data_IF_396235443477
#
_entry.id   IF_396235443477
#
_cell.length_a   1.000
_cell.length_b   1.000
_cell.length_c   1.000
_cell.angle_alpha   90.00
_cell.angle_beta   90.00
_cell.angle_gamma   90.00
#
_symmetry.space_group_name_H-M   'P 1'
#
loop_
_entity.id
_entity.type
_entity.pdbx_description
1 polymer ?
#
# COMPACT_ATOMS: atom_id res chain seq x y z
N UNK A 1 -3.56 37.86 11.44
CA UNK A 1 -2.72 35.95 11.31
C UNK A 1 -4.06 35.60 10.87
N UNK A 2 -4.32 34.81 10.87
CA UNK A 2 -5.24 33.35 10.87
C UNK A 2 -5.15 32.23 10.05
N UNK A 3 -5.00 30.96 10.64
CA UNK A 3 -4.58 29.70 10.39
C UNK A 3 -3.48 29.40 9.92
N UNK A 4 -2.82 28.67 10.45
CA UNK A 4 -1.43 27.73 9.96
C UNK A 4 -2.48 26.46 9.86
N UNK A 5 -2.46 25.89 8.83
CA UNK A 5 -3.29 24.42 8.52
C UNK A 5 -2.21 23.46 9.59
N UNK A 6 -3.21 23.07 10.28
CA UNK A 6 -2.08 22.09 11.10
C UNK A 6 -2.20 20.45 10.71
N UNK A 7 -0.98 20.13 10.37
CA UNK A 7 -0.65 19.31 9.07
C UNK A 7 0.22 17.95 9.86
N UNK A 8 -0.60 16.61 10.08
CA UNK A 8 0.17 15.67 10.83
C UNK A 8 0.71 15.07 9.81
N UNK A 9 1.51 14.32 10.16
CA UNK A 9 2.71 13.58 9.28
C UNK A 9 2.49 12.11 9.96
N UNK A 10 2.26 11.06 8.95
CA UNK A 10 2.81 9.45 10.05
C UNK A 10 2.96 8.84 9.17
N UNK A 11 4.30 8.78 9.51
CA UNK A 11 4.98 7.44 8.75
C UNK A 11 4.97 5.91 9.22
N UNK A 12 4.60 5.28 8.21
CA UNK A 12 4.01 3.70 8.05
C UNK A 12 4.65 2.72 7.78
N UNK A 13 5.89 2.99 7.08
CA UNK A 13 6.87 1.77 6.82
C UNK A 13 8.28 2.63 6.83
N UNK A 14 9.63 1.98 6.92
CA UNK A 14 10.95 2.54 6.61
C UNK A 14 11.73 1.05 6.14
N UNK A 15 12.43 1.70 5.55
CA UNK A 15 13.51 0.97 4.42
C UNK A 15 14.46 1.12 3.73
N UNK A 16 15.89 0.72 4.62
CA UNK A 16 17.05 0.57 4.35
C UNK A 16 17.77 0.30 3.12
N UNK A 17 18.12 1.17 1.79
CA UNK A 17 18.99 0.16 1.02
C UNK A 17 20.47 1.07 0.80
N UNK A 18 21.22 0.57 1.44
CA UNK A 18 22.45 1.33 1.22
C UNK A 18 22.50 2.25 2.49
N UNK A 19 23.29 3.29 1.91
CA UNK A 19 22.99 4.43 2.37
C UNK A 19 21.71 5.43 2.22
N UNK A 20 20.92 5.03 1.50
CA UNK A 20 19.40 5.71 1.61
C UNK A 20 18.38 5.08 2.60
N UNK A 21 17.96 5.69 3.17
CA UNK A 21 16.30 5.66 4.11
C UNK A 21 15.09 6.01 2.91
N UNK A 22 14.27 5.20 2.69
CA UNK A 22 13.15 5.55 2.18
C UNK A 22 12.08 5.34 3.36
N UNK A 23 11.07 6.03 3.62
CA UNK A 23 9.80 5.83 4.27
C UNK A 23 8.63 6.41 3.64
N UNK A 24 7.39 5.68 4.00
CA UNK A 24 6.42 5.93 2.75
C UNK A 24 5.37 6.66 4.33
N UNK A 25 4.16 6.99 3.67
CA UNK A 25 2.96 7.28 4.95
C UNK A 25 2.19 8.06 4.21
N UNK A 26 1.57 9.16 4.93
CA UNK A 26 0.87 10.42 4.65
C UNK A 26 0.44 11.45 5.71
N UNK A 27 0.39 12.27 4.77
CA UNK A 27 -0.20 13.29 5.67
C UNK A 27 -1.76 13.86 6.01
N UNK A 28 -1.91 14.20 6.74
CA UNK A 28 -3.09 14.40 7.11
C UNK A 28 -3.76 16.06 7.23
N UNK A 29 -4.02 16.52 6.22
CA UNK A 29 -4.36 17.93 6.61
C UNK A 29 -5.64 17.78 6.17
N UNK A 30 -6.60 19.10 6.57
CA UNK A 30 -8.16 19.25 6.50
C UNK A 30 -8.59 19.47 4.60
N UNK A 31 -9.14 18.43 3.99
CA UNK A 31 -9.10 18.56 2.58
C UNK A 31 -7.70 17.77 1.93
N UNK A 32 -6.84 17.53 2.41
CA UNK A 32 -5.82 16.93 1.56
C UNK A 32 -4.84 15.83 2.76
N UNK A 33 -5.43 14.63 1.80
CA UNK A 33 -4.85 13.83 2.40
C UNK A 33 -3.90 12.99 1.26
N UNK A 34 -2.92 12.57 1.48
CA UNK A 34 -1.89 12.17 0.31
C UNK A 34 -0.93 11.28 0.80
N UNK A 35 -0.47 10.33 0.01
CA UNK A 35 0.36 9.62 0.40
C UNK A 35 1.83 10.34 0.03
N UNK A 36 2.51 10.05 0.73
CA UNK A 36 4.05 10.46 0.74
C UNK A 36 5.25 9.37 0.90
N UNK A 37 6.01 9.47 -0.03
CA UNK A 37 7.18 8.87 0.31
C UNK A 37 8.04 10.31 0.92
N UNK A 38 9.67 9.67 1.39
CA UNK A 38 10.63 10.94 2.06
C UNK A 38 11.56 9.65 1.74
N UNK A 39 12.53 10.61 0.57
CA UNK A 39 14.27 9.48 0.62
C UNK A 39 14.90 10.53 1.37
N UNK A 40 16.13 10.13 2.63
CA UNK A 40 17.22 10.67 3.35
C UNK A 40 16.34 12.11 4.18
N UNK A 41 15.03 12.15 4.40
CA UNK A 41 14.06 13.15 4.85
C UNK A 41 13.68 14.01 4.46
N UNK A 42 13.76 13.96 2.70
CA UNK A 42 13.17 14.45 1.33
C UNK A 42 12.03 14.37 1.00
N UNK A 43 10.99 15.20 1.00
CA UNK A 43 9.41 14.48 0.80
C UNK A 43 9.22 14.45 -0.82
N UNK A 44 9.37 13.05 -1.38
CA UNK A 44 8.87 13.43 -2.68
C UNK A 44 7.51 12.42 -3.26
N UNK A 45 6.61 13.17 -4.20
CA UNK A 45 5.66 12.83 -4.39
C UNK A 45 5.00 11.60 -5.21
N UNK A 46 4.70 10.92 -4.45
CA UNK A 46 4.77 9.41 -4.94
C UNK A 46 3.51 9.28 -6.37
N UNK A 47 2.42 10.03 -6.02
CA UNK A 47 1.12 10.22 -6.74
C UNK A 47 0.40 11.09 -6.23
N UNK A 48 -0.52 11.89 -7.25
CA UNK A 48 -1.60 12.71 -7.17
C UNK A 48 -2.55 11.83 -6.72
N UNK A 49 -3.63 12.30 -6.08
CA UNK A 49 -5.05 11.21 -5.90
C UNK A 49 -5.40 12.16 -4.31
N UNK A 50 -6.92 12.62 -4.27
CA UNK A 50 -6.56 13.85 -3.43
C UNK A 50 -6.84 12.97 -2.19
N UNK A 51 -7.01 11.51 -1.99
CA UNK A 51 -7.42 10.55 -0.55
C UNK A 51 -6.69 9.11 -0.46
N UNK A 52 -6.17 9.37 -0.63
CA UNK A 52 -5.17 8.01 -0.33
C UNK A 52 -5.06 7.72 1.02
N UNK A 53 -5.89 7.00 2.18
CA UNK A 53 -6.64 7.35 2.90
C UNK A 53 -5.23 6.58 4.16
N UNK A 54 -4.46 5.34 3.93
CA UNK A 54 -3.44 4.49 4.58
C UNK A 54 -2.72 4.02 3.29
N UNK A 55 -1.43 4.16 2.86
CA UNK A 55 -0.37 3.48 2.74
C UNK A 55 0.32 2.72 3.72
N UNK A 56 0.67 1.47 3.76
CA UNK A 56 1.11 0.41 4.85
C UNK A 56 2.37 -0.10 4.63
N UNK A 57 3.05 -0.47 3.61
CA UNK A 57 4.26 -0.93 3.45
C UNK A 57 5.18 -0.07 2.28
N UNK A 58 6.27 -0.32 2.35
CA UNK A 58 6.90 -0.05 0.86
C UNK A 58 8.35 -1.30 0.88
N UNK A 59 9.10 -1.30 0.05
CA UNK A 59 9.89 -2.14 -0.25
C UNK A 59 11.29 -1.56 -1.47
N UNK A 60 12.19 -1.97 -1.43
CA UNK A 60 12.90 -1.19 -2.72
C UNK A 60 13.53 -2.65 -3.35
N UNK A 61 13.55 -2.72 -4.27
CA UNK A 61 14.37 -4.13 -5.19
C UNK A 61 14.86 -2.77 -6.59
N UNK A 62 16.08 -3.10 -6.87
CA UNK A 62 17.03 -2.61 -8.06
C UNK A 62 17.01 -1.18 -8.07
N UNK A 63 16.99 -0.81 -7.31
CA UNK A 63 16.36 1.08 -7.03
C UNK A 63 15.16 1.17 -7.10
N UNK A 64 14.13 0.50 -7.28
CA UNK A 64 12.95 0.77 -7.71
C UNK A 64 12.38 0.69 -5.92
N UNK A 65 11.14 1.50 -6.11
CA UNK A 65 10.66 1.82 -4.85
C UNK A 65 9.00 1.21 -5.32
N UNK A 66 8.69 0.21 -4.11
CA UNK A 66 7.13 -0.71 -4.24
C UNK A 66 6.69 -0.03 -3.36
N UNK A 67 5.48 0.12 -3.11
CA UNK A 67 4.84 1.18 -2.02
C UNK A 67 2.92 0.50 -2.27
N UNK A 68 2.72 0.21 -0.92
CA UNK A 68 1.32 -0.41 -1.16
C UNK A 68 0.17 0.25 -0.14
N UNK A 69 -1.11 0.54 -0.07
CA UNK A 69 -2.23 0.86 0.23
C UNK A 69 -3.55 1.25 0.00
N UNK A 70 -4.16 2.04 0.57
CA UNK A 70 -5.51 1.56 -0.42
C UNK A 70 -6.12 3.57 -0.26
N UNK A 71 -6.72 3.50 -1.60
CA UNK A 71 -7.63 4.86 -1.30
C UNK A 71 -8.78 4.94 -1.46
N UNK A 72 -9.43 5.95 -0.63
CA UNK A 72 -11.27 6.33 -0.77
C UNK A 72 -12.01 6.55 -1.66
N UNK A 73 -12.38 5.37 -2.58
CA UNK A 73 -13.21 6.28 -4.13
C UNK A 73 -14.57 6.02 -3.70
N UNK A 74 -15.13 6.61 -3.52
CA UNK A 74 -16.79 7.22 -3.10
C UNK A 74 -16.23 6.44 -1.62
N UNK A 75 -17.44 5.46 -1.61
CA UNK A 75 -18.28 4.96 -0.36
C UNK A 75 -17.27 3.32 -0.19
N UNK A 76 -16.40 3.41 -1.08
CA UNK A 76 -15.20 2.16 -1.44
C UNK A 76 -13.84 2.89 -0.87
N UNK A 77 -13.48 1.58 -0.74
CA UNK A 77 -11.44 1.15 -0.01
C UNK A 77 -11.52 0.82 -1.03
N UNK A 78 -10.04 1.08 -1.97
CA UNK A 78 -9.65 0.52 -3.69
C UNK A 78 -7.58 0.67 -3.31
N UNK A 79 -7.64 -1.03 -3.39
CA UNK A 79 -6.02 -0.57 -3.16
C UNK A 79 -5.24 -0.27 -4.61
N UNK A 80 -3.76 0.45 -3.87
CA UNK A 80 -2.95 1.25 -4.73
C UNK A 80 -1.70 0.31 -3.91
N UNK A 81 -0.93 0.02 -5.60
CA UNK A 81 0.30 -0.29 -5.49
C UNK A 81 0.93 0.40 -6.50
N UNK A 82 2.45 0.95 -5.87
CA UNK A 82 2.98 2.00 -6.78
C UNK A 82 4.33 1.26 -7.08
N UNK A 83 4.80 1.66 -8.76
CA UNK A 83 6.13 1.79 -8.45
C UNK A 83 7.20 2.92 -8.79
N UNK A 84 8.18 3.30 -8.17
CA UNK A 84 8.42 5.01 -8.08
C UNK A 84 6.80 5.71 -8.40
N UNK A 85 6.86 6.12 -9.21
CA UNK A 85 5.42 6.75 -9.30
C UNK A 85 4.69 6.44 -10.44
N UNK A 86 4.89 5.37 -10.70
CA UNK A 86 3.14 4.78 -11.34
C UNK A 86 2.36 3.72 -10.94
N UNK A 87 0.95 3.89 -10.77
CA UNK A 87 -0.12 3.15 -10.36
C UNK A 87 -0.06 1.48 -11.11
N UNK A 88 0.64 0.35 -10.54
CA UNK A 88 0.51 -0.57 -11.05
C UNK A 88 -0.77 -1.17 -11.00
N UNK A 89 -1.19 -1.89 -12.28
CA UNK A 89 -2.95 -2.50 -11.95
C UNK A 89 -2.71 -3.30 -10.96
N UNK A 90 -4.19 -3.69 -10.69
CA UNK A 90 -4.04 -4.99 -8.89
C UNK A 90 -6.02 -5.04 -9.60
N UNK A 91 -6.19 -6.40 -9.45
CA UNK A 91 -7.42 -7.54 -9.84
C UNK A 91 -8.07 -6.94 -8.46
N UNK A 92 -8.81 -6.31 -8.66
CA UNK A 92 -10.09 -6.34 -7.11
C UNK A 92 -11.87 -6.35 -7.78
N UNK A 93 -12.60 -6.75 -6.71
CA UNK A 93 -13.70 -6.52 -7.20
C UNK A 93 -14.39 -5.21 -7.03
N UNK A 94 -15.45 -4.48 -7.80
CA UNK A 94 -15.82 -2.85 -7.61
C UNK A 94 -16.54 -3.31 -6.50
N UNK A 95 -17.49 -4.24 -5.87
CA UNK A 95 -18.18 -4.77 -5.13
C UNK A 95 -18.05 -4.13 -3.70
N UNK A 96 -16.76 -4.23 -3.04
CA UNK A 96 -16.80 -4.17 -1.28
C UNK A 96 -15.73 -2.98 -1.22
N UNK A 97 -15.36 -3.12 -0.28
CA UNK A 97 -13.62 -2.57 0.48
C UNK A 97 -12.25 -3.84 0.28
N UNK A 98 -11.60 -3.12 -0.80
CA UNK A 98 -10.73 -3.69 -1.07
C UNK A 98 -9.19 -3.07 -0.92
N UNK A 99 -8.34 -3.53 0.60
CA UNK A 99 -7.18 -3.10 1.17
C UNK A 99 -5.79 -4.11 0.58
N UNK A 100 -4.76 -3.01 0.74
CA UNK A 100 -3.10 -3.92 0.14
C UNK A 100 -2.24 -3.03 1.00
N UNK A 101 -2.40 -4.35 1.86
CA UNK A 101 -1.64 -4.10 3.77
C UNK A 101 0.25 -4.42 3.29
N UNK A 102 0.45 -5.41 2.22
CA UNK A 102 2.07 -5.52 2.66
C UNK A 102 2.48 -5.65 1.09
N UNK A 103 3.78 -5.27 0.73
CA UNK A 103 4.56 -5.57 -0.78
C UNK A 103 5.80 -5.69 -0.87
N UNK A 104 6.09 -6.96 -1.17
CA UNK A 104 7.48 -7.46 -1.31
C UNK A 104 7.78 -8.02 -2.91
N UNK A 105 9.07 -7.47 -3.16
CA UNK A 105 9.26 -7.89 -4.74
C UNK A 105 10.67 -8.93 -4.40
N UNK A 106 10.30 -10.32 -5.06
CA UNK A 106 11.47 -11.22 -5.40
C UNK A 106 11.29 -12.10 -6.60
N UNK A 107 12.60 -12.36 -6.96
CA UNK A 107 12.46 -12.44 -8.37
C UNK A 107 11.87 -11.86 -9.40
N UNK A 108 11.93 -10.31 -9.04
CA UNK A 108 11.39 -9.47 -9.94
C UNK A 108 9.62 -9.62 -10.29
N UNK A 109 9.39 -10.40 -8.94
CA UNK A 109 7.48 -10.25 -8.88
C UNK A 109 6.89 -9.37 -7.84
N UNK A 110 6.11 -8.92 -8.28
CA UNK A 110 5.57 -7.92 -6.87
C UNK A 110 4.60 -8.90 -6.31
N UNK A 111 4.58 -8.83 -5.07
CA UNK A 111 3.86 -9.85 -4.53
C UNK A 111 2.75 -8.87 -3.66
N UNK A 112 1.98 -9.17 -3.49
CA UNK A 112 0.82 -8.05 -2.37
C UNK A 112 0.27 -8.63 -1.56
N UNK A 113 0.11 -8.54 -0.62
CA UNK A 113 -0.90 -9.01 0.69
C UNK A 113 -1.90 -7.98 0.62
N UNK A 114 -2.96 -8.63 1.26
CA UNK A 114 -3.95 -7.46 1.53
C UNK A 114 -5.46 -8.28 1.81
N UNK A 115 -6.66 -7.48 1.83
CA UNK A 115 -7.84 -8.44 1.87
C UNK A 115 -9.21 -7.57 1.03
N UNK A 116 -10.39 -8.34 0.75
CA UNK A 116 -11.72 -7.90 0.48
C UNK A 116 -12.61 -8.19 0.49
N UNK A 117 -14.00 -7.35 0.87
CA UNK A 117 -15.15 -8.17 1.53
C UNK A 117 -15.83 -8.55 -0.01
N UNK A 118 -15.98 -9.43 0.41
CA UNK A 118 -16.69 -10.79 -0.59
C UNK A 118 -17.96 -11.05 -0.31
N UNK A 119 -19.18 -11.13 -0.11
CA UNK A 119 -20.62 -11.36 0.04
C UNK A 119 -20.76 -11.09 1.51
N UNK A 120 -20.17 -10.19 1.96
CA UNK A 120 -20.34 -9.36 3.35
C UNK A 120 -19.42 -10.61 4.63
N UNK A 121 -17.92 -10.97 3.92
CA UNK A 121 -17.19 -11.33 4.58
C UNK A 121 -15.76 -10.65 3.89
N UNK A 122 -15.14 -10.77 4.76
CA UNK A 122 -13.43 -10.07 4.51
C UNK A 122 -13.09 -11.41 4.05
N UNK A 123 -12.10 -11.67 3.16
CA UNK A 123 -11.38 -12.66 2.77
C UNK A 123 -10.02 -12.26 2.43
N UNK A 124 -9.25 -12.65 2.67
CA UNK A 124 -7.78 -12.32 2.86
C UNK A 124 -6.91 -12.65 0.81
N UNK A 125 -6.44 -12.13 0.70
CA UNK A 125 -5.86 -11.89 -0.81
C UNK A 125 -4.43 -11.72 -0.89
N UNK A 126 -3.67 -12.78 -1.51
CA UNK A 126 -2.47 -12.34 -2.31
C UNK A 126 -2.39 -12.08 -3.36
N UNK A 127 -1.73 -11.28 -4.03
CA UNK A 127 -1.53 -11.13 -5.30
C UNK A 127 -0.11 -11.01 -5.81
N UNK A 128 0.01 -11.54 -6.81
CA UNK A 128 1.42 -11.93 -7.78
C UNK A 128 1.12 -11.05 -9.34
N UNK A 129 1.79 -9.87 -9.08
CA UNK A 129 1.72 -8.75 -10.47
C UNK A 129 0.47 -8.60 -10.61
N UNK A 130 -0.14 -7.96 -9.71
CA UNK A 130 -1.46 -7.56 -9.86
C UNK A 130 -2.75 -8.83 -10.00
N UNK A 131 -2.24 -10.04 -10.30
CA UNK A 131 -3.21 -11.04 -9.97
C UNK A 131 -3.45 -11.58 -8.64
N UNK A 132 -4.74 -12.12 -8.84
CA UNK A 132 -5.00 -12.83 -7.12
C UNK A 132 -4.04 -14.19 -7.07
N UNK A 133 -3.64 -14.78 -6.69
CA UNK A 133 -3.26 -16.38 -6.39
C UNK A 133 -3.86 -16.72 -5.34
N UNK A 134 -4.25 -18.16 -5.76
CA UNK A 134 -4.85 -19.12 -5.00
C UNK A 134 -3.74 -19.90 -3.69
N UNK A 135 -3.56 -19.20 -2.53
CA UNK A 135 -2.70 -18.83 -1.60
C UNK A 135 -3.29 -19.73 -0.24
N UNK A 136 -4.69 -19.13 0.74
CA UNK A 136 -5.14 -19.16 1.49
C UNK A 136 -6.77 -17.90 1.32
N UNK A 137 -7.78 -18.50 0.41
CA UNK A 137 -8.82 -18.04 0.49
C UNK A 137 -9.84 -18.57 1.80
N UNK A 138 -9.23 -18.77 3.23
CA UNK A 138 -9.88 -18.90 4.76
C UNK A 138 -10.79 -17.99 4.59
N UNK A 139 -12.23 -18.34 4.35
CA UNK A 139 -13.32 -17.51 4.78
C UNK A 139 -13.21 -17.44 6.22
N UNK A 140 -12.33 -17.42 6.96
CA UNK A 140 -12.54 -17.36 8.19
C UNK A 140 -12.59 -16.20 8.47
N UNK A 141 -14.08 -15.58 9.00
CA UNK A 141 -14.52 -14.13 9.54
C UNK A 141 -13.48 -13.19 10.55
N UNK A 142 -12.49 -13.63 10.95
CA UNK A 142 -11.37 -13.17 11.91
C UNK A 142 -9.74 -13.32 11.65
N UNK A 143 -9.19 -13.19 10.54
CA UNK A 143 -8.06 -13.95 9.82
C UNK A 143 -7.55 -11.98 9.47
N UNK A 144 -5.97 -11.61 10.62
CA UNK A 144 -5.99 -10.71 10.16
C UNK A 144 -4.42 -10.71 9.99
N UNK A 145 -3.74 -10.85 8.61
CA UNK A 145 -1.87 -10.48 8.40
C UNK A 145 -1.90 -9.14 8.41
N UNK A 146 -0.73 -9.03 8.79
CA UNK A 146 -0.35 -7.62 9.20
C UNK A 146 0.85 -7.34 8.48
N UNK A 147 1.66 -8.16 8.02
CA UNK A 147 2.52 -8.34 7.00
C UNK A 147 2.73 -9.63 6.51
N UNK A 148 3.91 -9.40 5.45
CA UNK A 148 3.63 -11.09 4.70
C UNK A 148 5.45 -10.53 4.32
N UNK A 149 6.41 -11.95 3.90
CA UNK A 149 7.76 -12.26 3.87
C UNK A 149 7.85 -13.22 2.70
N UNK A 150 8.20 -12.80 1.58
CA UNK A 150 8.39 -13.56 0.39
C UNK A 150 9.55 -14.46 0.18
N UNK A 151 9.91 -15.89 0.34
CA UNK A 151 11.79 -16.14 0.19
C UNK A 151 11.68 -16.94 -1.05
N UNK A 152 12.72 -17.08 -1.93
CA UNK A 152 12.85 -17.63 -2.93
C UNK A 152 13.06 -19.17 -2.53
N UNK A 153 12.64 -20.43 -3.28
CA UNK A 153 13.04 -21.64 -3.18
C UNK A 153 14.18 -21.73 -3.78
N UNK A 154 15.15 -22.41 -2.57
CA UNK A 154 16.44 -22.54 -3.21
C UNK A 154 16.41 -23.67 -4.31
#
# INVERSE_FOLDING_TARGET
MLSHIDTTTYAKSIYVDQDNVYIVGYTDAIGERSFKLWKNGVPTKLISGERINRGLDLTVENENVYAAGYEQVGDKYVPRVFKNNELLPIQHTASGHTYAFAVQVVDEKVYVLGSEYRNGKQANIIWENGKEIDFLSVESGYSEFQSMIVVPKE
#
